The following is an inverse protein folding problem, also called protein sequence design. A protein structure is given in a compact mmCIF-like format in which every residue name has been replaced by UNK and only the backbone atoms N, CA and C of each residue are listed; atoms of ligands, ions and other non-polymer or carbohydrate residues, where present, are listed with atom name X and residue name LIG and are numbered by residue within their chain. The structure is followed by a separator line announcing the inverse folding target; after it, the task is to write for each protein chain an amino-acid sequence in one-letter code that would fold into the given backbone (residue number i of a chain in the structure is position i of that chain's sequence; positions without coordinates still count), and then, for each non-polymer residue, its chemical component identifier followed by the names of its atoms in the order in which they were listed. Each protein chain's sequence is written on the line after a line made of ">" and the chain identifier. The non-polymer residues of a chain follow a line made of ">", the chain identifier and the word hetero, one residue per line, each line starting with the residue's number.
data_IF_139268277282
#
_entry.id   IF_139268277282
#
_cell.length_a   1.000
_cell.length_b   1.000
_cell.length_c   1.000
_cell.angle_alpha   90.00
_cell.angle_beta   90.00
_cell.angle_gamma   90.00
#
_symmetry.space_group_name_H-M   'P 1'
#
loop_
_entity.id
_entity.type
_entity.pdbx_description
1 polymer ?
#
# COMPACT_ATOMS: atom_id res chain seq x y z
N UNK A 1 41.57 -50.87 16.68
CA UNK A 1 41.49 -49.40 15.97
C UNK A 1 40.75 -49.76 14.62
N UNK A 2 40.24 -50.93 13.90
CA UNK A 2 39.28 -50.81 12.52
C UNK A 2 38.08 -50.09 13.43
N UNK A 3 37.38 -50.73 14.12
CA UNK A 3 35.78 -50.35 14.67
C UNK A 3 35.94 -48.32 14.98
N UNK A 4 37.03 -47.77 15.52
CA UNK A 4 37.27 -46.52 15.94
C UNK A 4 37.37 -45.79 13.89
N UNK A 5 38.41 -46.44 12.90
CA UNK A 5 38.25 -45.73 12.06
C UNK A 5 36.98 -45.85 11.04
N UNK A 6 36.19 -46.69 11.01
CA UNK A 6 34.70 -46.88 10.60
C UNK A 6 34.12 -45.64 10.92
N UNK A 7 33.93 -45.60 12.74
CA UNK A 7 33.05 -44.63 12.96
C UNK A 7 33.99 -43.04 12.86
N UNK A 8 35.12 -42.93 12.59
CA UNK A 8 35.56 -41.76 11.72
C UNK A 8 35.07 -41.39 10.59
N UNK A 9 35.23 -42.61 9.33
CA UNK A 9 34.57 -42.23 8.22
C UNK A 9 32.88 -42.12 8.27
N UNK A 10 32.28 -42.92 9.04
CA UNK A 10 30.44 -42.86 9.25
C UNK A 10 29.98 -41.09 9.58
N UNK A 11 31.09 -40.27 10.32
CA UNK A 11 31.53 -38.91 10.83
C UNK A 11 31.63 -38.16 9.97
N UNK A 12 32.71 -38.20 9.01
CA UNK A 12 33.01 -37.58 8.44
C UNK A 12 32.32 -37.78 6.98
N UNK A 13 31.64 -38.96 6.38
CA UNK A 13 31.17 -39.17 5.65
C UNK A 13 29.67 -38.35 5.56
N UNK A 14 29.14 -38.65 6.74
CA UNK A 14 27.70 -37.59 7.54
C UNK A 14 27.99 -36.50 7.42
N UNK A 15 28.46 -35.88 7.72
CA UNK A 15 29.20 -34.54 7.56
C UNK A 15 29.19 -33.78 6.29
N UNK A 16 30.02 -34.54 5.36
CA UNK A 16 30.13 -34.43 4.45
C UNK A 16 28.58 -34.13 3.51
N UNK A 17 27.56 -35.63 3.83
CA UNK A 17 26.56 -35.42 2.79
C UNK A 17 25.60 -34.68 3.45
N UNK A 18 25.97 -34.13 4.97
CA UNK A 18 24.98 -32.93 5.35
C UNK A 18 25.44 -31.63 5.32
N UNK A 19 26.87 -31.08 4.60
CA UNK A 19 27.20 -30.33 3.73
C UNK A 19 27.06 -30.10 2.61
N UNK A 20 26.69 -31.27 1.88
CA UNK A 20 26.34 -31.46 0.34
C UNK A 20 24.88 -31.12 0.28
N UNK A 21 24.16 -31.35 0.89
CA UNK A 21 22.58 -31.32 1.05
C UNK A 21 21.97 -30.16 1.54
N UNK A 22 22.85 -29.26 2.53
CA UNK A 22 22.54 -28.11 2.91
C UNK A 22 22.95 -26.99 1.53
N UNK A 23 23.91 -27.36 0.81
CA UNK A 23 24.76 -26.76 0.10
C UNK A 23 23.39 -26.86 -1.13
N UNK A 24 22.84 -27.34 -1.60
CA UNK A 24 21.84 -28.31 -2.43
C UNK A 24 20.43 -27.25 -2.35
N UNK A 25 20.39 -27.32 -1.02
CA UNK A 25 18.97 -26.88 -0.53
C UNK A 25 19.35 -24.83 -0.92
N UNK A 26 20.10 -24.69 -0.13
CA UNK A 26 20.69 -23.26 -0.46
C UNK A 26 20.43 -22.68 -1.92
N UNK A 27 21.15 -23.37 -2.95
CA UNK A 27 21.21 -23.22 -4.07
C UNK A 27 19.92 -23.16 -4.78
N UNK A 28 19.01 -24.12 -4.44
CA UNK A 28 17.32 -24.37 -4.24
C UNK A 28 16.70 -23.17 -4.07
N UNK A 29 17.18 -22.77 -2.78
CA UNK A 29 16.51 -21.60 -2.00
C UNK A 29 16.62 -20.33 -2.39
N UNK A 30 18.24 -20.20 -3.04
CA UNK A 30 18.57 -18.95 -3.89
C UNK A 30 18.09 -18.59 -5.31
N UNK A 31 17.18 -19.88 -5.51
CA UNK A 31 16.59 -19.92 -6.74
C UNK A 31 15.12 -19.93 -6.81
N UNK A 32 14.78 -19.62 -5.30
CA UNK A 32 13.30 -19.61 -5.18
C UNK A 32 12.69 -17.98 -5.91
N UNK A 33 11.38 -18.13 -5.69
CA UNK A 33 10.99 -16.59 -6.26
C UNK A 33 10.76 -15.35 -4.62
N UNK A 34 10.97 -16.27 -3.49
CA UNK A 34 10.55 -16.32 -2.13
C UNK A 34 11.65 -15.22 -1.39
N UNK A 35 13.32 -16.09 -2.38
CA UNK A 35 14.56 -15.94 -1.78
C UNK A 35 15.12 -14.10 -2.78
N UNK A 36 14.55 -14.19 -4.07
CA UNK A 36 14.73 -13.00 -4.62
C UNK A 36 13.70 -11.90 -4.27
N UNK A 37 12.39 -12.04 -3.79
CA UNK A 37 11.55 -11.40 -3.60
C UNK A 37 12.03 -10.62 -2.30
N UNK A 38 12.38 -11.31 -1.15
CA UNK A 38 13.27 -11.29 -0.07
C UNK A 38 14.52 -10.14 -0.38
N UNK A 39 15.51 -10.55 -1.16
CA UNK A 39 16.85 -9.76 -1.74
C UNK A 39 16.42 -8.65 -1.86
N UNK A 40 15.35 -8.54 -3.10
CA UNK A 40 14.81 -7.27 -3.50
C UNK A 40 14.21 -5.84 -2.70
N UNK A 41 13.59 -7.15 -1.38
CA UNK A 41 12.87 -5.84 -0.36
C UNK A 41 14.01 -5.44 0.22
N UNK A 42 14.93 -6.37 0.89
CA UNK A 42 16.30 -6.21 1.39
C UNK A 42 16.95 -4.74 0.92
N UNK A 43 17.77 -5.09 -0.37
CA UNK A 43 18.12 -3.82 -1.06
C UNK A 43 17.38 -2.56 -1.33
N UNK A 44 15.84 -2.36 -1.43
CA UNK A 44 14.52 -1.34 -1.38
C UNK A 44 14.70 -0.45 0.23
N UNK A 45 15.51 -1.57 1.03
CA UNK A 45 14.96 -1.00 2.72
C UNK A 45 16.74 -0.61 2.93
N UNK A 46 17.43 -1.12 2.80
CA UNK A 46 18.95 -0.30 2.70
C UNK A 46 19.09 1.29 1.80
N UNK A 47 18.73 1.24 1.07
CA UNK A 47 18.33 2.48 0.10
C UNK A 47 17.80 3.75 0.56
N UNK A 48 16.22 2.93 1.12
CA UNK A 48 15.66 3.91 2.06
C UNK A 48 16.20 4.45 3.64
N UNK A 49 16.61 3.38 4.13
CA UNK A 49 17.68 4.05 5.76
C UNK A 49 18.79 4.83 4.84
N UNK A 50 19.33 4.58 3.54
CA UNK A 50 20.39 5.70 3.42
C UNK A 50 19.65 6.67 3.54
N UNK A 51 18.55 7.36 2.58
CA UNK A 51 17.96 8.27 2.48
C UNK A 51 17.38 9.07 3.26
N UNK A 52 16.70 8.12 4.35
CA UNK A 52 16.77 8.56 5.80
C UNK A 52 17.77 9.31 6.87
N UNK A 53 18.34 8.78 6.93
CA UNK A 53 19.66 8.74 7.51
C UNK A 53 20.43 10.11 7.10
N UNK A 54 20.47 10.04 6.13
CA UNK A 54 20.90 11.52 4.96
C UNK A 54 19.96 12.84 5.64
N UNK A 55 18.56 12.54 5.64
CA UNK A 55 17.69 13.33 5.68
C UNK A 55 17.83 13.79 7.05
N UNK A 56 17.24 12.87 7.89
CA UNK A 56 17.10 13.45 8.84
C UNK A 56 18.19 12.74 10.33
N UNK A 57 19.72 12.26 10.04
CA UNK A 57 20.41 11.56 11.02
C UNK A 57 20.13 10.44 11.14
N UNK A 58 21.13 10.28 12.32
CA UNK A 58 20.63 8.83 13.01
C UNK A 58 20.93 9.00 14.40
N UNK A 59 19.58 9.06 14.94
CA UNK A 59 19.55 9.20 16.50
C UNK A 59 19.95 8.14 17.56
N UNK A 60 19.34 7.18 16.75
CA UNK A 60 19.74 5.25 17.50
C UNK A 60 20.39 4.84 16.74
N UNK A 61 19.62 3.97 16.18
CA UNK A 61 20.20 2.82 15.10
C UNK A 61 19.52 3.15 13.60
N UNK A 62 20.35 2.40 12.76
CA UNK A 62 19.97 2.55 11.64
C UNK A 62 18.48 1.68 11.59
N UNK A 63 18.22 0.47 12.14
CA UNK A 63 16.62 -0.29 12.06
C UNK A 63 16.06 0.70 12.78
N UNK A 64 16.28 1.73 13.38
CA UNK A 64 14.99 2.72 14.26
C UNK A 64 14.43 3.42 13.40
N UNK A 65 15.15 4.23 12.01
CA UNK A 65 14.68 4.74 11.14
C UNK A 65 13.62 3.86 10.13
N UNK A 66 13.82 2.72 10.08
CA UNK A 66 12.78 2.16 8.77
C UNK A 66 11.71 1.68 9.85
N UNK A 67 11.58 1.42 11.47
CA UNK A 67 10.57 1.47 12.10
C UNK A 67 9.67 2.44 12.40
N UNK A 68 9.84 3.29 12.16
CA UNK A 68 9.31 4.45 12.19
C UNK A 68 8.68 5.20 11.05
N UNK A 69 9.26 4.51 9.83
CA UNK A 69 8.82 4.84 8.15
C UNK A 69 7.75 4.34 7.83
N UNK A 70 6.74 5.30 7.39
CA UNK A 70 5.34 4.63 6.90
C UNK A 70 5.53 4.40 5.47
N UNK A 71 6.44 4.55 4.93
CA UNK A 71 7.22 4.10 2.94
C UNK A 71 7.01 2.43 3.47
N UNK A 72 7.89 2.42 4.31
CA UNK A 72 8.24 0.94 4.66
C UNK A 72 7.37 0.16 5.57
N UNK A 73 7.22 0.65 6.71
CA UNK A 73 6.59 -0.31 7.49
C UNK A 73 4.66 -0.50 6.72
N UNK A 74 4.30 0.90 6.77
CA UNK A 74 2.65 1.07 6.58
C UNK A 74 2.47 -0.14 5.51
N UNK A 75 3.14 0.21 4.14
CA UNK A 75 3.35 -0.97 3.22
C UNK A 75 3.46 -2.01 3.80
N UNK A 76 3.92 -2.62 4.95
CA UNK A 76 4.33 -4.59 5.41
C UNK A 76 2.85 -4.35 6.13
N UNK A 77 2.33 -3.55 6.73
CA UNK A 77 1.30 -3.85 8.20
C UNK A 77 0.42 -3.74 6.95
N UNK A 78 0.03 -2.91 5.81
CA UNK A 78 -1.18 -3.47 5.06
C UNK A 78 -1.18 -4.85 4.43
N UNK A 79 0.02 -5.31 4.32
CA UNK A 79 0.12 -6.18 3.74
C UNK A 79 -0.12 -7.57 4.63
N UNK A 80 0.07 -7.14 5.51
CA UNK A 80 0.10 -8.24 6.47
C UNK A 80 -1.52 -8.20 7.22
N UNK A 81 -2.13 -7.08 7.33
CA UNK A 81 -3.47 -7.19 8.03
C UNK A 81 -4.52 -6.69 6.78
N UNK A 82 -4.28 -6.35 5.93
CA UNK A 82 -5.45 -5.55 5.48
C UNK A 82 -5.60 -6.31 3.65
N UNK A 83 -4.58 -6.34 3.48
CA UNK A 83 -4.66 -6.93 2.01
C UNK A 83 -5.34 -8.59 1.59
N UNK A 84 -6.00 -8.85 2.82
CA UNK A 84 -6.22 -10.33 2.76
C UNK A 84 -8.37 -9.82 2.15
N UNK A 85 -8.54 -8.40 2.62
CA UNK A 85 -9.68 -8.27 1.57
C UNK A 85 -9.39 -6.91 0.65
N UNK A 86 -8.70 -5.75 1.49
CA UNK A 86 -8.04 -4.61 0.48
C UNK A 86 -7.33 -4.83 -0.72
N UNK A 87 -7.34 -4.07 -1.69
CA UNK A 87 -6.15 -3.91 -2.62
C UNK A 87 -5.55 -2.57 -2.73
N UNK A 88 -4.40 -2.54 -2.99
CA UNK A 88 -4.00 -1.73 -3.44
C UNK A 88 -3.27 -1.36 -4.57
N UNK A 89 -3.36 -0.82 -5.72
CA UNK A 89 -3.42 -0.43 -7.25
C UNK A 89 -3.63 -2.15 -7.94
N UNK A 90 -4.18 -3.58 -7.39
CA UNK A 90 -4.64 -4.77 -7.24
C UNK A 90 -3.75 -5.38 -6.79
N UNK A 91 -2.67 -4.99 -5.86
CA UNK A 91 -2.02 -5.90 -5.20
C UNK A 91 -1.99 -5.63 -3.66
N UNK A 92 -0.74 -6.58 -3.01
CA UNK A 92 -1.02 -6.45 -1.78
C UNK A 92 -0.23 -5.11 -1.04
N UNK A 93 0.29 -4.12 -1.72
CA UNK A 93 0.81 -2.34 -1.17
C UNK A 93 2.72 -3.15 -1.35
N UNK A 94 2.86 -4.15 -1.79
CA UNK A 94 4.06 -4.08 -1.49
C UNK A 94 4.97 -3.99 -2.74
N UNK A 95 4.14 -5.05 -3.92
CA UNK A 95 4.30 -5.22 -5.31
C UNK A 95 4.64 -4.08 -6.12
N UNK A 96 4.27 -3.25 -5.92
CA UNK A 96 3.34 -2.22 -7.16
C UNK A 96 4.26 -1.90 -8.34
N UNK A 97 5.94 -1.15 -7.62
CA UNK A 97 6.84 -1.21 -8.55
C UNK A 97 7.25 -2.24 -9.40
N UNK A 98 7.32 -3.23 -9.11
CA UNK A 98 8.08 -4.27 -9.58
C UNK A 98 7.41 -5.57 -10.38
N UNK A 99 6.08 -5.34 -10.45
CA UNK A 99 4.84 -6.21 -11.29
C UNK A 99 4.78 -5.14 -12.58
N UNK A 100 4.97 -4.49 -13.07
CA UNK A 100 4.88 -3.73 -13.93
C UNK A 100 5.75 -3.54 -15.31
N UNK A 101 7.26 -3.97 -14.60
CA UNK A 101 8.27 -4.13 -15.46
C UNK A 101 8.71 -5.42 -16.47
N UNK A 102 8.35 -5.41 -17.53
CA UNK A 102 8.53 -6.10 -18.71
C UNK A 102 10.07 -6.68 -18.60
N UNK A 103 11.13 -6.02 -18.54
CA UNK A 103 12.40 -6.68 -18.42
C UNK A 103 13.11 -5.83 -17.49
N UNK A 104 14.26 -6.35 -17.19
CA UNK A 104 15.08 -5.60 -16.44
C UNK A 104 15.97 -4.54 -15.64
N UNK A 105 16.40 -4.17 -17.51
CA UNK A 105 16.23 -2.46 -17.55
C UNK A 105 15.66 -1.63 -17.25
N UNK A 106 14.36 -2.29 -17.38
CA UNK A 106 12.60 -1.40 -17.42
C UNK A 106 12.56 -1.62 -15.20
N UNK A 107 12.58 -2.49 -14.85
CA UNK A 107 12.64 -2.56 -13.27
C UNK A 107 14.04 -1.85 -12.71
N UNK A 108 15.13 -1.64 -13.80
CA UNK A 108 16.10 -0.97 -12.92
C UNK A 108 15.86 0.60 -13.19
N UNK A 109 15.13 1.01 -14.53
CA UNK A 109 14.80 2.62 -14.73
C UNK A 109 13.79 3.15 -13.76
N UNK A 110 12.60 1.89 -13.43
CA UNK A 110 11.27 2.40 -12.72
C UNK A 110 11.85 2.69 -11.23
N UNK A 111 12.56 1.74 -10.97
CA UNK A 111 13.02 1.15 -9.06
C UNK A 111 13.78 2.47 -8.92
N UNK A 112 15.06 2.73 -9.95
CA UNK A 112 15.84 3.31 -9.97
C UNK A 112 17.23 2.45 -8.69
N UNK A 113 16.28 0.98 -8.08
CA UNK A 113 17.32 0.10 -7.50
C UNK A 113 18.57 -0.56 -7.67
N UNK A 114 18.48 -1.13 -8.98
CA UNK A 114 19.06 -2.45 -9.05
C UNK A 114 20.80 -1.65 -9.63
N UNK A 115 20.37 -0.71 -10.44
CA UNK A 115 21.66 -0.21 -10.75
C UNK A 115 22.02 0.76 -9.80
N UNK A 116 21.62 1.22 -9.54
CA UNK A 116 22.34 2.61 -7.96
C UNK A 116 22.59 1.76 -6.66
N UNK A 117 21.59 0.11 -6.78
CA UNK A 117 22.25 -0.42 -5.63
C UNK A 117 23.68 -1.63 -5.83
N UNK A 118 23.80 -1.56 -6.94
CA UNK A 118 25.16 -2.40 -7.60
C UNK A 118 25.68 -1.96 -7.90
N UNK A 119 25.87 -0.64 -8.86
CA UNK A 119 27.16 0.01 -9.34
C UNK A 119 27.63 0.74 -8.40
N UNK A 120 28.00 0.71 -6.98
CA UNK A 120 28.79 1.52 -6.19
C UNK A 120 28.76 2.88 -6.08
N UNK A 121 27.36 3.72 -6.50
CA UNK A 121 27.03 4.96 -6.45
C UNK A 121 26.94 5.31 -4.92
N UNK A 122 27.29 6.46 -4.63
CA UNK A 122 27.08 6.91 -3.39
C UNK A 122 26.01 7.04 -2.23
N UNK A 123 25.26 6.20 -3.20
CA UNK A 123 23.63 6.39 -2.14
C UNK A 123 23.71 5.23 -1.38
N UNK A 124 24.86 3.99 -1.68
CA UNK A 124 24.54 2.52 -0.97
C UNK A 124 25.96 2.50 0.05
N UNK A 125 24.81 1.94 0.88
CA UNK A 125 25.53 1.36 2.43
C UNK A 125 27.07 0.85 1.74
N UNK A 126 27.78 1.12 2.78
CA UNK A 126 29.41 0.73 2.65
C UNK A 126 29.22 -0.94 2.60
N UNK A 127 28.51 -1.69 3.11
CA UNK A 127 28.69 -2.85 2.78
C UNK A 127 28.27 -3.77 1.41
N UNK A 128 27.36 -2.48 0.63
CA UNK A 128 27.24 -3.25 -0.56
C UNK A 128 27.86 -2.70 -1.63
N UNK A 129 28.99 -1.47 -1.02
CA UNK A 129 29.55 -0.76 -2.13
C UNK A 129 30.57 -1.14 -1.91
N UNK A 130 31.51 -2.58 -1.51
CA UNK A 130 32.52 -3.46 -2.04
C UNK A 130 32.62 -3.58 -3.46
N UNK A 131 33.06 -3.25 -4.41
CA UNK A 131 33.07 -3.36 -6.01
C UNK A 131 32.93 -4.54 -6.27
N UNK A 132 34.21 -5.57 -5.22
CA UNK A 132 34.04 -6.83 -5.89
C UNK A 132 33.36 -7.80 -5.69
N UNK A 133 32.49 -7.71 -4.50
CA UNK A 133 31.90 -8.66 -4.35
C UNK A 133 29.81 -8.04 -4.63
N UNK A 134 29.70 -6.92 -4.56
CA UNK A 134 28.39 -6.42 -4.98
C UNK A 134 28.01 -6.94 -6.44
N UNK A 135 29.04 -7.02 -7.43
CA UNK A 135 28.78 -7.16 -8.98
C UNK A 135 28.45 -8.54 -9.19
N UNK A 136 29.26 -9.39 -8.00
CA UNK A 136 29.22 -10.94 -8.22
C UNK A 136 27.56 -11.40 -7.84
N UNK A 137 27.35 -10.71 -7.02
CA UNK A 137 25.76 -10.68 -6.34
C UNK A 137 24.75 -10.74 -7.44
N UNK A 138 25.01 -9.50 -7.83
CA UNK A 138 24.39 -9.06 -8.90
C UNK A 138 24.42 -9.52 -10.26
N UNK A 139 25.36 -9.98 -10.78
CA UNK A 139 25.34 -10.68 -11.68
C UNK A 139 24.77 -12.45 -11.60
N UNK A 140 24.96 -13.29 -10.11
CA UNK A 140 24.08 -14.01 -9.46
C UNK A 140 22.42 -13.89 -9.72
N UNK A 141 22.10 -12.58 -9.09
CA UNK A 141 20.74 -12.35 -8.89
C UNK A 141 20.56 -12.64 -10.62
N UNK A 142 21.30 -11.45 -10.98
CA UNK A 142 20.83 -11.27 -12.78
C UNK A 142 20.73 -12.19 -13.70
N UNK A 143 21.57 -13.02 -12.97
CA UNK A 143 21.83 -14.73 -14.14
C UNK A 143 20.53 -15.63 -13.78
N UNK A 144 20.12 -15.74 -12.41
CA UNK A 144 19.10 -16.17 -12.31
C UNK A 144 17.79 -16.05 -12.33
N UNK A 145 17.71 -14.28 -12.57
CA UNK A 145 16.28 -13.96 -13.06
C UNK A 145 16.36 -14.23 -14.61
N UNK A 146 17.71 -13.97 -15.22
CA UNK A 146 17.82 -14.42 -16.66
C UNK A 146 17.31 -15.96 -17.06
N UNK A 147 17.64 -16.71 -16.14
CA UNK A 147 17.70 -18.13 -16.82
C UNK A 147 16.43 -18.64 -16.38
N UNK A 148 15.10 -18.13 -15.05
CA UNK A 148 14.33 -18.38 -14.66
C UNK A 148 13.25 -18.06 -15.71
N UNK A 149 13.43 -17.03 -16.39
CA UNK A 149 11.87 -16.40 -17.09
C UNK A 149 12.35 -15.79 -18.59
N UNK A 150 11.04 -16.65 -19.33
CA UNK A 150 11.05 -15.26 -20.38
C UNK A 150 10.21 -14.58 -19.64
N UNK A 151 10.45 -13.74 -18.74
CA UNK A 151 9.70 -12.90 -17.90
C UNK A 151 10.32 -12.82 -16.17
N UNK A 152 11.39 -12.35 -16.37
CA UNK A 152 11.95 -12.51 -14.84
C UNK A 152 10.64 -11.89 -13.82
N UNK A 153 9.93 -11.11 -14.06
CA UNK A 153 9.33 -10.51 -13.03
C UNK A 153 7.57 -11.29 -13.41
N UNK A 154 7.61 -12.34 -13.65
CA UNK A 154 6.37 -13.30 -13.49
C UNK A 154 6.79 -13.95 -11.91
N UNK A 155 8.19 -13.96 -11.78
CA UNK A 155 8.36 -14.66 -10.83
C UNK A 155 8.48 -13.57 -9.42
N UNK A 156 8.47 -12.43 -9.30
CA UNK A 156 8.15 -11.56 -8.25
C UNK A 156 6.74 -10.88 -8.08
N UNK A 157 6.28 -10.69 -9.36
CA UNK A 157 4.73 -10.48 -9.74
C UNK A 157 3.87 -11.74 -9.23
N UNK A 158 4.61 -12.69 -8.78
CA UNK A 158 3.69 -13.85 -8.31
C UNK A 158 3.22 -13.49 -6.85
N UNK A 159 3.26 -12.45 -6.24
CA UNK A 159 2.51 -12.21 -5.58
C UNK A 159 0.92 -12.58 -5.88
N UNK A 160 0.01 -13.59 -5.40
CA UNK A 160 -1.21 -14.50 -6.02
C UNK A 160 -2.05 -12.89 -6.53
N UNK A 161 -2.38 -12.44 -7.64
CA UNK A 161 -3.89 -12.22 -7.21
C UNK A 161 -4.97 -12.46 -6.61
N UNK A 162 -4.96 -12.04 -5.57
CA UNK A 162 -5.35 -12.18 -4.86
C UNK A 162 -7.01 -12.10 -5.49
N UNK A 163 -8.31 -13.22 -4.93
CA UNK A 163 -9.19 -13.93 -5.50
C UNK A 163 -10.33 -12.40 -5.10
N UNK A 164 -11.03 -12.21 -5.37
CA UNK A 164 -12.18 -10.89 -6.25
C UNK A 164 -11.88 -9.59 -4.89
N UNK A 165 -11.76 -9.10 -4.97
CA UNK A 165 -11.68 -7.95 -3.69
C UNK A 165 -12.78 -7.83 -3.23
N UNK A 166 -12.92 -8.73 -1.69
CA UNK A 166 -14.10 -8.23 -0.79
C UNK A 166 -14.20 -6.68 -0.03
N UNK A 167 -13.33 -5.81 -0.44
CA UNK A 167 -13.36 -4.59 0.49
C UNK A 167 -12.81 -3.66 -0.74
N UNK A 168 -13.01 -2.18 -0.87
CA UNK A 168 -11.97 -1.40 -1.79
C UNK A 168 -11.00 -1.14 -1.98
N UNK A 169 -10.49 -0.74 -3.17
CA UNK A 169 -9.18 -0.86 -3.59
C UNK A 169 -8.46 0.44 -2.82
N UNK A 170 -8.12 0.61 -2.09
CA UNK A 170 -7.20 2.10 -1.71
C UNK A 170 -6.08 2.69 -1.98
N UNK A 171 -5.25 2.38 -3.36
CA UNK A 171 -4.67 3.22 -3.94
C UNK A 171 -5.48 4.38 -4.33
N UNK A 172 -5.01 5.19 -4.13
CA UNK A 172 -5.14 6.96 -4.00
C UNK A 172 -6.31 7.22 -3.30
N UNK A 173 -6.68 6.55 -2.17
CA UNK A 173 -7.89 6.84 -1.56
C UNK A 173 -7.96 8.64 -0.52
N UNK A 174 -9.11 9.00 -1.11
CA UNK A 174 -9.33 10.20 -0.72
C UNK A 174 -9.11 11.38 -1.47
N UNK A 175 -8.38 11.01 -3.16
CA UNK A 175 -7.94 11.84 -3.86
C UNK A 175 -9.30 11.83 -4.35
N UNK A 176 -8.63 13.27 -5.35
CA UNK A 176 -10.30 14.00 -5.67
C UNK A 176 -10.55 12.66 -6.60
N UNK A 177 -9.96 12.16 -7.72
CA UNK A 177 -10.19 10.99 -8.66
C UNK A 177 -10.78 10.08 -8.16
N UNK A 178 -10.17 9.53 -7.04
CA UNK A 178 -10.87 8.03 -6.13
C UNK A 178 -12.13 8.64 -5.73
N UNK A 179 -12.59 10.02 -5.03
CA UNK A 179 -13.99 10.46 -5.07
C UNK A 179 -15.13 10.39 -6.09
N UNK A 180 -14.05 11.27 -7.70
CA UNK A 180 -15.18 10.90 -8.91
C UNK A 180 -15.71 10.17 -9.02
N UNK A 181 -14.56 8.46 -8.74
CA UNK A 181 -14.91 7.37 -9.49
C UNK A 181 -15.93 6.83 -8.26
N UNK A 182 -16.16 6.92 -7.06
CA UNK A 182 -17.02 6.52 -5.86
C UNK A 182 -18.35 7.08 -6.57
N UNK A 183 -17.88 8.25 -6.61
CA UNK A 183 -19.54 8.81 -7.06
C UNK A 183 -19.91 8.45 -8.49
N UNK A 184 -19.30 7.54 -9.59
CA UNK A 184 -19.78 7.31 -10.47
C UNK A 184 -20.67 5.83 -10.17
N UNK A 185 -21.73 5.69 -11.06
CA UNK A 185 -22.77 4.76 -10.77
C UNK A 185 -22.43 3.29 -11.10
N UNK A 186 -21.39 3.31 -12.02
CA UNK A 186 -20.68 2.04 -12.39
C UNK A 186 -19.63 1.86 -12.33
N UNK A 187 -18.54 3.01 -11.56
CA UNK A 187 -17.38 2.68 -11.22
C UNK A 187 -17.73 2.70 -9.52
N UNK A 188 -18.64 3.08 -8.62
CA UNK A 188 -19.18 2.24 -7.58
C UNK A 188 -19.31 0.73 -7.19
N UNK A 189 -19.74 -0.10 -8.22
CA UNK A 189 -20.19 -1.36 -8.34
C UNK A 189 -19.45 -2.14 -8.64
N UNK A 190 -17.89 -1.52 -9.28
CA UNK A 190 -17.40 -1.98 -10.26
C UNK A 190 -16.46 -3.03 -8.93
N UNK A 191 -15.29 -4.22 -9.23
CA UNK A 191 -14.41 -4.70 -8.43
C UNK A 191 -13.24 -3.47 -7.82
N UNK A 192 -12.97 -2.45 -7.93
CA UNK A 192 -12.15 -1.92 -7.48
C UNK A 192 -13.05 -1.28 -6.74
N UNK A 193 -13.86 -1.11 -6.37
CA UNK A 193 -15.00 -0.23 -5.30
C UNK A 193 -15.68 -1.30 -4.62
N UNK A 194 -16.99 -0.66 -4.48
CA UNK A 194 -18.23 -1.92 -3.61
C UNK A 194 -18.61 -2.68 -4.39
N UNK A 195 -18.36 -2.94 -5.84
CA UNK A 195 -18.99 -4.52 -5.88
C UNK A 195 -18.53 -5.50 -5.42
N UNK A 196 -17.76 -6.01 -4.69
CA UNK A 196 -17.46 -6.98 -3.91
C UNK A 196 -17.99 -6.80 -2.75
N UNK A 197 -18.83 -6.24 -2.21
CA UNK A 197 -18.96 -5.38 -0.23
C UNK A 197 -20.60 -5.91 -0.60
N UNK A 198 -21.25 -6.09 0.72
CA UNK A 198 -22.45 -5.55 0.76
C UNK A 198 -23.22 -4.51 0.46
N UNK A 199 -22.20 -2.90 0.31
CA UNK A 199 -22.60 -1.95 0.33
C UNK A 199 -23.04 -1.92 -1.29
N UNK A 200 -23.16 -2.82 -2.16
CA UNK A 200 -23.24 -2.38 -3.35
C UNK A 200 -24.85 -2.51 -4.11
N UNK A 201 -24.88 -3.15 -2.70
CA UNK A 201 -27.21 -3.08 -3.06
C UNK A 201 -27.46 -1.98 -2.09
N UNK A 202 -26.45 -1.01 -0.80
CA UNK A 202 -27.11 -0.32 0.01
C UNK A 202 -27.71 1.11 -0.52
N UNK A 203 -28.20 2.02 0.57
CA UNK A 203 -29.07 3.20 0.09
C UNK A 203 -28.48 3.82 -0.90
N UNK A 204 -26.66 4.29 -0.82
CA UNK A 204 -25.86 4.95 -1.43
C UNK A 204 -25.76 4.59 -2.80
N UNK A 205 -25.76 3.35 -3.54
CA UNK A 205 -26.23 3.19 -4.69
C UNK A 205 -27.34 3.06 -4.88
N UNK A 206 -28.30 2.60 -4.46
CA UNK A 206 -29.66 2.42 -4.83
C UNK A 206 -30.22 3.64 -4.89
N UNK A 207 -30.97 4.29 -3.62
CA UNK A 207 -31.06 5.61 -3.76
C UNK A 207 -30.85 6.63 -3.86
N UNK A 208 -29.28 6.72 -4.66
CA UNK A 208 -28.37 8.10 -4.78
C UNK A 208 -27.77 8.08 -6.09
N UNK A 209 -26.84 7.06 -6.14
CA UNK A 209 -25.96 6.66 -7.56
C UNK A 209 -27.34 6.40 -9.08
N UNK A 210 -27.77 5.30 -8.85
CA UNK A 210 -28.67 4.49 -9.72
C UNK A 210 -29.74 5.08 -10.13
N UNK A 211 -30.28 5.66 -8.66
CA UNK A 211 -31.76 6.97 -9.16
C UNK A 211 -31.25 8.27 -9.24
N UNK A 212 -30.65 9.13 -8.77
CA UNK A 212 -30.43 10.27 -9.19
C UNK A 212 -29.03 10.34 -9.92
N UNK A 213 -28.32 10.06 -9.80
CA UNK A 213 -27.19 10.16 -10.69
C UNK A 213 -27.06 10.32 -12.16
N UNK A 214 -27.42 8.58 -12.34
CA UNK A 214 -27.50 8.45 -13.82
C UNK A 214 -28.94 9.10 -14.82
N UNK A 215 -29.57 10.21 -13.79
CA UNK A 215 -29.96 11.00 -14.62
C UNK A 215 -29.63 12.44 -14.66
N UNK A 216 -28.43 12.66 -14.00
CA UNK A 216 -27.78 14.10 -14.03
C UNK A 216 -27.70 14.53 -14.90
N UNK A 217 -28.03 15.94 -15.34
CA UNK A 217 -27.47 16.65 -16.54
C UNK A 217 -25.93 17.38 -16.62
N UNK A 218 -25.24 17.76 -17.79
CA UNK A 218 -24.34 18.28 -17.65
C UNK A 218 -24.00 19.16 -16.39
N UNK A 219 -24.90 20.07 -15.59
CA UNK A 219 -24.73 21.47 -14.81
C UNK A 219 -24.66 20.23 -13.19
N UNK A 220 -25.33 19.28 -12.94
CA UNK A 220 -25.68 18.57 -12.05
C UNK A 220 -24.27 17.66 -11.64
N UNK A 221 -23.76 17.25 -12.96
CA UNK A 221 -22.56 16.51 -13.05
C UNK A 221 -21.25 17.66 -12.68
N UNK A 222 -21.11 18.97 -12.69
CA UNK A 222 -20.45 19.92 -12.52
C UNK A 222 -20.60 20.07 -10.81
N UNK A 223 -21.57 20.23 -10.14
CA UNK A 223 -21.48 20.40 -8.71
C UNK A 223 -21.61 19.17 -7.84
N UNK A 224 -21.11 17.78 -8.56
CA UNK A 224 -20.63 16.71 -8.09
C UNK A 224 -19.29 16.46 -8.17
N UNK A 225 -18.71 17.18 -9.24
CA UNK A 225 -17.64 17.37 -9.04
C UNK A 225 -16.92 18.28 -8.21
N UNK A 226 -17.51 18.87 -8.07
CA UNK A 226 -17.06 20.03 -7.11
C UNK A 226 -17.14 19.68 -5.81
N UNK A 227 -18.59 18.47 -5.30
CA UNK A 227 -18.57 18.27 -4.09
C UNK A 227 -17.48 17.07 -4.09
N UNK A 228 -16.89 16.02 -4.87
CA UNK A 228 -15.55 15.93 -5.04
C UNK A 228 -14.02 16.30 -4.79
N UNK A 229 -14.19 17.47 -5.35
CA UNK A 229 -12.87 18.28 -5.48
C UNK A 229 -12.80 18.60 -3.38
N UNK A 230 -14.25 19.31 -3.17
CA UNK A 230 -14.68 19.89 -1.62
C UNK A 230 -14.04 18.73 -0.80
N UNK A 231 -14.92 17.33 -1.28
CA UNK A 231 -14.67 16.14 0.31
C UNK A 231 -13.07 15.79 -0.02
N UNK A 232 -12.47 15.90 -0.80
CA UNK A 232 -10.86 15.37 -1.37
C UNK A 232 -10.22 16.60 -0.70
N UNK A 233 -10.61 17.37 -0.25
CA UNK A 233 -10.11 18.74 0.63
C UNK A 233 -9.93 18.66 2.39
N UNK A 234 -11.13 17.78 2.18
CA UNK A 234 -10.90 17.27 3.86
C UNK A 234 -9.93 16.70 4.29
N UNK A 235 -9.23 15.73 3.14
CA UNK A 235 -8.34 14.71 3.53
C UNK A 235 -7.20 15.38 3.76
N UNK A 236 -6.95 16.70 3.36
CA UNK A 236 -5.77 17.09 3.86
C UNK A 236 -4.59 16.20 3.03
N UNK A 237 -4.51 15.84 2.05
CA UNK A 237 -3.54 15.32 1.07
C UNK A 237 -2.09 15.88 0.87
N UNK A 238 -1.23 15.66 1.30
CA UNK A 238 0.12 16.53 1.49
C UNK A 238 0.18 16.44 -0.59
N UNK A 239 0.48 15.70 -1.52
CA UNK A 239 0.02 15.85 -2.69
C UNK A 239 -0.74 16.67 -3.42
N UNK A 240 -1.81 17.26 -2.58
CA UNK A 240 -3.14 17.95 -2.89
C UNK A 240 -3.21 19.28 -2.52
N UNK A 241 -2.19 19.70 -1.54
CA UNK A 241 -2.43 20.88 -1.25
C UNK A 241 -2.12 22.46 -1.61
N UNK A 242 -1.05 22.35 -2.63
CA UNK A 242 -1.33 23.45 -3.64
C UNK A 242 -2.62 23.51 -4.60
N UNK A 243 -2.68 22.44 -5.03
CA UNK A 243 -4.56 22.49 -6.18
C UNK A 243 -5.36 22.78 -5.14
N UNK A 244 -5.33 22.19 -3.58
CA UNK A 244 -6.71 22.98 -2.69
C UNK A 244 -6.08 24.24 -2.51
N UNK A 245 -4.98 24.53 -2.56
CA UNK A 245 -5.06 26.28 -2.12
C UNK A 245 -5.56 27.00 -3.53
N UNK A 246 -5.21 26.76 -4.74
CA UNK A 246 -5.33 27.19 -6.12
C UNK A 246 -7.43 27.00 -6.04
N UNK A 247 -7.91 25.90 -6.23
CA UNK A 247 -9.28 25.44 -5.95
C UNK A 247 -9.87 25.77 -4.64
N UNK A 248 -9.75 26.79 -3.98
CA UNK A 248 -10.31 27.51 -2.69
C UNK A 248 -11.79 27.72 -3.22
N UNK A 249 -11.96 29.12 -4.12
CA UNK A 249 -13.51 29.05 -4.38
C UNK A 249 -14.31 27.94 -5.17
N UNK A 250 -13.45 26.57 -5.37
CA UNK A 250 -14.93 25.46 -6.00
C UNK A 250 -14.56 24.74 -4.74
N UNK A 251 -14.22 24.53 -3.61
CA UNK A 251 -13.95 23.64 -2.37
C UNK A 251 -15.18 24.09 -2.09
N UNK A 252 -15.05 25.89 -1.63
CA UNK A 252 -16.29 26.24 -1.22
C UNK A 252 -17.72 26.09 -1.76
N UNK A 253 -18.02 26.62 -3.12
CA UNK A 253 -19.11 25.89 -4.11
C UNK A 253 -19.06 24.76 -3.76
N UNK A 254 -18.27 23.37 -3.60
CA UNK A 254 -18.47 21.99 -3.30
C UNK A 254 -19.16 21.92 -1.95
N UNK A 255 -19.07 22.73 -1.22
CA UNK A 255 -19.21 22.28 -0.02
C UNK A 255 -20.85 22.42 0.21
N UNK A 256 -21.31 23.92 -0.42
CA UNK A 256 -22.35 24.38 -0.72
C UNK A 256 -23.29 23.09 -1.36
N UNK A 257 -23.07 22.85 -2.56
CA UNK A 257 -23.92 22.29 -3.31
C UNK A 257 -24.05 20.20 -2.38
N UNK A 258 -22.45 19.66 -1.74
CA UNK A 258 -22.70 18.93 -0.48
C UNK A 258 -24.11 18.73 0.69
N UNK A 259 -24.38 20.37 0.76
CA UNK A 259 -24.92 20.80 1.56
C UNK A 259 -26.53 21.05 1.54
N UNK A 260 -26.12 21.69 0.26
CA UNK A 260 -27.57 22.19 0.46
C UNK A 260 -28.29 22.06 -1.31
N UNK A 261 -27.37 21.80 -2.24
CA UNK A 261 -28.47 21.34 -3.48
C UNK A 261 -28.19 19.90 -4.11
N UNK A 262 -27.42 18.78 -3.56
CA UNK A 262 -27.39 17.80 -3.60
C UNK A 262 -28.16 16.77 -2.79
N UNK A 263 -28.14 17.26 -1.29
CA UNK A 263 -28.50 16.43 -0.30
C UNK A 263 -27.57 15.68 0.36
N UNK A 264 -26.50 15.41 -0.03
CA UNK A 264 -25.29 14.69 0.40
C UNK A 264 -25.89 14.44 2.38
N UNK A 265 -26.07 15.49 2.51
CA UNK A 265 -26.64 15.63 3.93
C UNK A 265 -28.21 14.82 4.88
N UNK A 266 -28.61 14.60 3.77
CA UNK A 266 -29.59 13.54 4.10
C UNK A 266 -29.33 12.47 4.59
N UNK A 267 -28.50 11.67 4.30
CA UNK A 267 -27.85 10.10 4.69
C UNK A 267 -26.34 10.52 5.45
N UNK A 268 -25.56 11.60 5.51
CA UNK A 268 -24.16 12.22 6.36
C UNK A 268 -24.53 13.05 6.69
N UNK A 269 -23.76 12.87 8.16
CA UNK A 269 -23.16 14.11 8.66
C UNK A 269 -22.09 14.40 7.96
N UNK A 270 -22.44 15.71 8.13
CA UNK A 270 -21.12 17.26 7.90
C UNK A 270 -20.62 18.39 8.33
N UNK A 271 -19.85 18.64 8.99
CA UNK A 271 -19.59 20.14 10.19
C UNK A 271 -20.13 20.02 11.63
N UNK A 272 -21.32 19.03 11.44
CA UNK A 272 -22.42 18.98 12.80
C UNK A 272 -22.11 17.16 12.92
N UNK A 273 -22.17 16.67 14.22
CA UNK A 273 -22.61 15.22 14.07
C UNK A 273 -23.93 15.17 13.95
N UNK A 274 -24.44 14.09 13.51
CA UNK A 274 -25.82 13.70 13.02
C UNK A 274 -26.01 11.67 13.42
N UNK A 275 -26.54 11.58 14.78
CA UNK A 275 -26.65 10.45 15.21
C UNK A 275 -27.08 9.73 14.29
N UNK A 276 -28.17 10.18 13.71
CA UNK A 276 -29.21 9.44 13.02
C UNK A 276 -29.40 9.46 11.25
N UNK A 277 -27.84 9.81 11.31
CA UNK A 277 -27.02 9.53 9.53
C UNK A 277 -27.33 7.83 9.86
N UNK A 278 -27.58 7.84 8.26
CA UNK A 278 -27.58 6.21 7.78
C UNK A 278 -26.32 6.00 6.96
N UNK A 279 -25.02 6.83 6.95
CA UNK A 279 -24.23 6.81 6.50
C UNK A 279 -22.61 7.48 6.73
N UNK A 280 -22.01 7.28 6.45
CA UNK A 280 -20.70 7.91 7.59
C UNK A 280 -20.75 9.48 7.64
N UNK A 281 -19.65 9.81 8.66
CA UNK A 281 -19.48 10.79 9.03
C UNK A 281 -18.47 11.41 7.73
N UNK A 282 -18.78 12.39 7.00
CA UNK A 282 -17.84 12.85 6.03
C UNK A 282 -16.71 14.39 6.89
N UNK A 283 -17.22 14.89 7.67
CA UNK A 283 -16.19 15.75 8.24
C UNK A 283 -14.71 15.32 8.55
N UNK A 284 -14.07 16.27 7.74
CA UNK A 284 -12.55 15.13 7.65
C UNK A 284 -12.31 14.34 7.53
N UNK A 285 -13.42 13.87 6.12
CA UNK A 285 -13.30 12.31 5.69
C UNK A 285 -11.81 12.44 4.72
N UNK A 286 -11.42 11.13 4.90
CA UNK A 286 -10.00 10.65 4.61
C UNK A 286 -8.95 11.51 5.34
N UNK A 287 -9.17 12.28 6.40
CA UNK A 287 -7.64 13.26 7.35
C UNK A 287 -7.42 12.20 7.56
N UNK A 288 -5.85 12.08 8.23
CA UNK A 288 -5.08 11.65 9.24
C UNK A 288 -5.91 10.69 10.11
N UNK A 289 -7.15 11.95 11.02
CA UNK A 289 -7.22 11.43 12.13
C UNK A 289 -8.41 10.39 11.64
N UNK A 290 -9.55 10.77 10.87
CA UNK A 290 -10.57 10.50 10.23
C UNK A 290 -10.06 8.45 9.89
N UNK A 291 -8.79 8.12 9.08
CA UNK A 291 -8.85 6.80 8.47
C UNK A 291 -8.13 6.12 10.15
N UNK A 292 -7.64 6.93 11.40
CA UNK A 292 -6.98 6.58 12.47
C UNK A 292 -8.17 6.29 13.14
N UNK A 293 -9.24 6.71 13.51
CA UNK A 293 -10.52 6.46 13.55
C UNK A 293 -11.20 5.46 13.36
N UNK A 294 -11.30 5.35 11.83
CA UNK A 294 -12.13 4.20 11.39
C UNK A 294 -11.67 2.72 11.52
N UNK A 295 -10.20 3.05 11.18
CA UNK A 295 -9.01 1.35 11.33
C UNK A 295 -9.49 1.03 12.79
N UNK A 296 -9.20 2.04 13.87
CA UNK A 296 -9.77 1.23 15.22
C UNK A 296 -11.05 0.77 15.55
N UNK A 297 -11.97 1.40 15.04
CA UNK A 297 -13.14 1.11 15.22
C UNK A 297 -14.04 1.50 14.41
N UNK A 298 -14.42 0.89 13.11
CA UNK A 298 -15.40 0.87 12.10
C UNK A 298 -17.12 1.36 12.09
N UNK A 299 -17.38 0.59 13.22
CA UNK A 299 -18.55 0.19 14.00
C UNK A 299 -18.68 1.55 15.31
N UNK A 300 -17.84 2.55 15.17
CA UNK A 300 -17.68 3.75 15.98
C UNK A 300 -19.52 4.21 15.00
N UNK A 301 -20.00 5.09 15.93
CA UNK A 301 -21.11 6.12 15.33
C UNK A 301 -20.92 7.04 14.95
N UNK A 302 -19.84 7.45 14.24
CA UNK A 302 -19.98 8.06 12.94
C UNK A 302 -19.24 7.38 11.50
N UNK A 303 -19.18 6.61 11.81
CA UNK A 303 -19.09 5.49 10.65
C UNK A 303 -20.21 4.41 10.12
N UNK A 304 -20.12 3.12 10.71
CA UNK A 304 -20.78 2.26 10.38
C UNK A 304 -21.40 1.34 11.49
N UNK A 305 -22.04 2.13 12.59
CA UNK A 305 -22.23 1.37 13.86
C UNK A 305 -23.15 0.49 13.71
N UNK A 306 -24.29 -0.06 12.49
CA UNK A 306 -24.82 -1.14 12.42
C UNK A 306 -24.68 -1.62 10.80
N UNK A 307 -23.80 -1.27 10.30
CA UNK A 307 -23.88 -1.57 8.64
C UNK A 307 -22.39 -1.80 8.18
N UNK A 308 -21.53 -1.93 9.00
CA UNK A 308 -19.82 -2.87 9.00
C UNK A 308 -20.15 -4.05 8.16
N UNK A 309 -19.84 -4.17 7.10
CA UNK A 309 -19.60 -5.39 6.28
C UNK A 309 -19.02 -6.04 6.88
N UNK A 310 -17.67 -6.56 7.29
CA UNK A 310 -16.77 -6.82 8.11
C UNK A 310 -15.60 -6.16 8.37
N UNK A 311 -15.01 -5.47 8.12
CA UNK A 311 -14.05 -4.78 8.71
C UNK A 311 -13.75 -5.11 10.44
N UNK A 312 -12.57 -5.20 10.76
CA UNK A 312 -12.24 -5.51 11.99
C UNK A 312 -12.23 -3.74 12.42
N UNK A 313 -12.53 -4.10 14.12
CA UNK A 313 -12.24 -2.72 14.85
C UNK A 313 -10.56 -2.94 15.27
N UNK A 314 -9.45 -2.96 14.33
CA UNK A 314 -8.15 -3.51 14.52
C UNK A 314 -7.47 -2.63 15.69
N UNK A 315 -7.78 -1.23 16.86
CA UNK A 315 -7.84 -0.86 17.71
C UNK A 315 -8.37 -1.39 19.17
N UNK A 316 -9.65 -1.58 18.49
CA UNK A 316 -10.55 -2.04 20.08
C UNK A 316 -9.93 -3.50 20.24
N UNK A 317 -9.57 -4.04 19.30
CA UNK A 317 -9.58 -5.53 19.55
C UNK A 317 -8.24 -5.76 19.66
N UNK A 318 -7.35 -4.52 19.52
CA UNK A 318 -6.02 -4.72 20.07
C UNK A 318 -4.85 -5.55 18.93
N UNK A 319 -5.36 -5.52 17.87
CA UNK A 319 -4.96 -6.44 17.05
C UNK A 319 -3.83 -5.41 16.40
N UNK A 320 -3.96 -4.48 15.95
CA UNK A 320 -3.16 -3.12 15.71
C UNK A 320 -2.69 -2.41 16.91
N UNK A 321 -1.65 -1.65 17.38
CA UNK A 321 -1.00 -0.75 17.98
C UNK A 321 -1.43 0.88 17.24
N UNK A 322 -2.06 1.50 18.11
CA UNK A 322 -2.02 3.00 17.85
C UNK A 322 -0.97 3.49 16.74
N UNK A 323 0.46 3.30 16.63
CA UNK A 323 1.49 3.67 16.11
C UNK A 323 1.30 2.67 14.76
N UNK A 324 0.90 1.41 14.72
CA UNK A 324 0.80 0.55 13.59
C UNK A 324 -0.42 0.97 12.54
N UNK A 325 -1.35 1.47 12.98
CA UNK A 325 -2.29 2.22 12.32
C UNK A 325 -2.30 3.72 11.81
N UNK A 326 -1.00 4.32 12.69
CA UNK A 326 -0.87 5.56 12.10
C UNK A 326 0.17 5.45 11.18
N UNK A 327 0.95 4.24 11.18
CA UNK A 327 2.06 3.95 9.59
C UNK A 327 1.51 3.64 8.50
N UNK A 328 0.26 2.63 9.01
CA UNK A 328 -0.57 2.51 7.68
C UNK A 328 -1.16 3.72 7.06
N UNK A 329 -1.99 4.52 8.02
CA UNK A 329 -2.44 5.68 7.21
C UNK A 329 -1.55 6.80 6.96
N UNK A 330 -0.35 7.07 7.63
CA UNK A 330 0.20 7.96 6.73
C UNK A 330 1.15 7.23 5.08
N UNK A 331 1.35 6.00 5.54
CA UNK A 331 1.41 5.04 3.62
C UNK A 331 0.48 5.39 3.07
N UNK A 332 -0.94 4.94 3.64
CA UNK A 332 -2.13 5.50 2.20
C UNK A 332 -2.07 6.85 1.64
N UNK A 333 -1.63 7.78 2.82
CA UNK A 333 -2.12 9.48 2.89
C UNK A 333 -0.73 9.53 1.87
N UNK A 334 0.26 9.18 1.54
CA UNK A 334 1.21 9.93 0.88
C UNK A 334 1.97 10.39 1.82
N UNK A 335 2.01 10.20 3.19
CA UNK A 335 2.19 11.20 3.96
C UNK A 335 3.71 11.16 5.05
N UNK A 336 4.87 10.42 4.14
CA UNK A 336 5.89 10.20 4.50
C UNK A 336 7.35 10.98 3.44
N UNK A 337 8.54 11.20 4.31
CA UNK A 337 9.59 11.88 3.48
C UNK A 337 9.98 10.91 1.84
N UNK A 338 10.07 11.80 1.02
CA UNK A 338 10.37 11.64 0.05
C UNK A 338 12.00 12.24 -0.25
N UNK A 339 13.20 11.91 -0.37
CA UNK A 339 14.24 12.32 -0.84
C UNK A 339 14.09 12.99 -2.34
N UNK A 340 14.18 14.37 -2.42
CA UNK A 340 14.56 14.90 -3.44
C UNK A 340 14.96 14.06 -4.74
N UNK A 341 14.80 14.25 -5.96
CA UNK A 341 15.70 13.18 -7.29
C UNK A 341 16.61 14.54 -7.50
#
# INVERSE_FOLDING_TARGET
>A
HVFNVGILFVFLGGAGALTYLAKQEDVAGQNSASYLKAVLGDARDAHRITALAKAKGIESTALSLLKDDPKTQGARLFAQHCASCHRYDGHDGLAVELVKADTLDELEKRSGMTSRFFSGDAVHPDWLARKSDTQGEWQTVKSVLDAKTKGPFDVIASAKPVDAPEAPDLMGFATRQWIRDLLDPDKYISPRYFGGTAHKDGDMYKKFLNRKVRKYDAADLKMLDAIAVALSAEAELPGQAAADQADAALIRDGVQYLTDDIGCIDCHAFGEPDPDADGPDLTGYGSRQWIIDFVKNPEHEKFYPNNNDRMPAFGVKKILTDKEIGLITDWLRGDYFEPAH
#
